data_IF_822673449054
#
_entry.id   IF_822673449054
#
_cell.length_a   1.000
_cell.length_b   1.000
_cell.length_c   1.000
_cell.angle_alpha   90.00
_cell.angle_beta   90.00
_cell.angle_gamma   90.00
#
_symmetry.space_group_name_H-M   'P 1'
#
loop_
_entity.id
_entity.type
_entity.pdbx_description
1 polymer ?
#
# COMPACT_ATOMS: atom_id res chain seq x y z
N UNK A 1 -7.80 -12.76 17.94
CA UNK A 1 -8.87 -11.37 18.02
C UNK A 1 -9.02 -10.91 16.37
N UNK A 2 -9.68 -10.63 16.05
CA UNK A 2 -9.33 -10.32 14.36
C UNK A 2 -9.23 -8.42 14.44
N UNK A 3 -7.93 -8.10 13.97
CA UNK A 3 -7.95 -6.56 13.92
C UNK A 3 -9.10 -6.06 13.15
N UNK A 4 -9.47 -5.05 13.72
CA UNK A 4 -10.23 -4.27 12.79
C UNK A 4 -9.82 -3.31 11.86
N UNK A 5 -8.48 -3.24 11.31
CA UNK A 5 -7.61 -2.71 10.52
C UNK A 5 -6.07 -3.67 10.45
N UNK A 6 -5.86 -3.37 8.75
CA UNK A 6 -5.04 -4.41 8.00
C UNK A 6 -3.64 -3.52 8.30
N UNK A 7 -3.83 -2.27 9.10
CA UNK A 7 -2.52 -1.45 9.18
C UNK A 7 -2.14 -1.37 10.58
N UNK A 8 -2.69 -2.25 11.87
CA UNK A 8 -2.32 -2.35 13.02
C UNK A 8 -0.90 -2.85 12.77
N UNK A 9 -0.54 -1.49 13.82
CA UNK A 9 0.71 -1.77 14.56
C UNK A 9 1.24 -3.05 15.56
N UNK A 10 1.50 -3.96 14.97
CA UNK A 10 2.43 -5.15 15.78
C UNK A 10 3.41 -5.08 16.52
N UNK A 11 4.06 -5.76 17.42
CA UNK A 11 5.29 -6.23 17.59
C UNK A 11 6.24 -6.39 16.36
N UNK A 12 5.99 -6.95 15.60
CA UNK A 12 7.11 -7.08 14.33
C UNK A 12 7.16 -6.14 13.16
N UNK A 13 5.96 -5.24 13.13
CA UNK A 13 5.78 -4.29 12.54
C UNK A 13 7.00 -3.18 12.58
N UNK A 14 6.73 -2.85 14.20
CA UNK A 14 7.51 -1.54 14.68
C UNK A 14 8.92 -2.14 14.81
N UNK A 15 9.73 -3.75 15.04
CA UNK A 15 10.81 -3.69 14.69
C UNK A 15 11.22 -4.00 13.49
N UNK A 16 10.55 -4.20 12.50
CA UNK A 16 10.60 -4.36 11.20
C UNK A 16 10.92 -2.91 10.82
N UNK A 17 10.42 -1.60 11.39
CA UNK A 17 10.91 0.14 11.17
C UNK A 17 12.04 0.48 11.86
N UNK A 18 12.62 -0.14 12.82
CA UNK A 18 13.70 0.37 13.74
C UNK A 18 14.35 1.13 13.09
N UNK A 19 15.05 0.28 12.33
CA UNK A 19 16.79 0.60 11.57
C UNK A 19 16.61 1.59 10.38
N UNK A 20 15.17 2.03 9.80
CA UNK A 20 14.81 2.72 8.73
C UNK A 20 14.82 4.02 8.98
N UNK A 21 15.35 4.50 8.63
CA UNK A 21 16.31 5.70 8.73
C UNK A 21 15.88 6.70 7.74
N UNK A 22 15.75 8.02 7.43
CA UNK A 22 16.44 9.10 6.41
C UNK A 22 15.81 10.52 6.97
N UNK A 23 16.47 11.61 6.18
CA UNK A 23 16.52 13.02 6.55
C UNK A 23 15.00 13.75 6.48
N UNK A 24 14.53 12.82 5.17
CA UNK A 24 13.47 13.70 4.68
C UNK A 24 11.93 12.88 5.07
N UNK A 25 11.11 13.19 4.47
CA UNK A 25 9.99 12.00 4.19
C UNK A 25 9.69 11.44 3.12
N UNK A 26 10.54 11.67 2.06
CA UNK A 26 10.94 10.97 0.92
C UNK A 26 12.21 10.15 0.86
N UNK A 27 12.83 10.37 1.35
CA UNK A 27 13.88 9.34 1.55
C UNK A 27 13.56 8.40 2.32
N UNK A 28 12.74 8.45 3.93
CA UNK A 28 12.23 7.38 4.69
C UNK A 28 11.34 6.60 3.90
N UNK A 29 10.06 7.07 3.10
CA UNK A 29 9.63 6.20 2.03
C UNK A 29 10.15 5.37 1.12
N UNK A 30 11.61 5.76 0.69
CA UNK A 30 12.27 4.94 -0.62
C UNK A 30 13.10 3.47 0.59
N UNK A 31 13.29 4.11 1.56
CA UNK A 31 14.07 3.31 2.72
C UNK A 31 13.12 2.31 3.07
N UNK A 32 11.75 2.60 3.07
CA UNK A 32 10.63 1.49 3.57
C UNK A 32 10.56 0.79 2.20
N UNK A 33 9.98 1.07 1.11
CA UNK A 33 10.44 0.83 -0.17
C UNK A 33 11.00 -0.18 -0.16
N UNK A 34 12.59 -0.24 -0.24
CA UNK A 34 13.91 -1.07 -0.68
C UNK A 34 13.41 -2.24 0.41
N UNK A 35 13.38 -1.61 1.93
CA UNK A 35 13.45 -2.32 2.63
C UNK A 35 11.99 -3.99 2.92
N UNK A 36 11.10 -3.40 2.21
CA UNK A 36 10.01 -4.52 1.74
C UNK A 36 10.37 -4.97 0.67
N UNK A 37 10.77 -4.54 -0.24
CA UNK A 37 11.48 -5.14 -1.69
C UNK A 37 12.44 -6.26 -1.31
N UNK A 38 13.32 -6.23 0.09
CA UNK A 38 14.42 -6.81 0.23
C UNK A 38 14.01 -8.05 1.28
N UNK A 39 12.81 -7.65 1.78
CA UNK A 39 12.08 -8.85 2.58
C UNK A 39 11.00 -9.52 2.12
N UNK A 40 10.48 -9.21 1.01
CA UNK A 40 9.23 -9.70 0.20
C UNK A 40 9.72 -10.75 -1.22
N UNK A 41 9.40 -11.57 -1.13
CA UNK A 41 9.24 -12.32 -2.49
C UNK A 41 8.14 -12.21 -3.14
N UNK A 42 8.30 -11.65 -4.84
CA UNK A 42 7.36 -11.28 -5.81
C UNK A 42 7.33 -13.19 -6.40
N UNK A 43 6.24 -13.30 -6.51
CA UNK A 43 6.20 -14.51 -6.52
C UNK A 43 4.67 -14.78 -7.57
N UNK A 44 4.53 -15.42 -8.94
CA UNK A 44 3.56 -15.63 -9.57
C UNK A 44 2.46 -16.84 -9.00
N UNK A 45 1.58 -16.38 -7.95
CA UNK A 45 0.47 -17.50 -7.04
C UNK A 45 -0.25 -18.19 -8.34
N UNK A 46 -0.76 -19.49 -7.42
CA UNK A 46 -1.95 -19.95 -8.27
C UNK A 46 -3.36 -19.00 -8.12
N UNK A 47 -4.09 -19.08 -9.19
CA UNK A 47 -5.28 -18.50 -8.97
C UNK A 47 -6.36 -18.95 -8.04
N UNK A 48 -6.20 -19.68 -7.36
CA UNK A 48 -6.76 -20.02 -6.01
C UNK A 48 -6.50 -19.74 -5.10
N UNK A 49 -4.83 -19.44 -5.13
CA UNK A 49 -4.75 -19.05 -3.27
C UNK A 49 -4.17 -17.24 -3.71
N UNK A 50 -4.20 -16.83 -4.56
CA UNK A 50 -4.39 -15.35 -4.73
C UNK A 50 -5.85 -14.96 -4.79
N UNK A 51 -6.90 -15.39 -5.04
CA UNK A 51 -8.08 -15.50 -4.31
C UNK A 51 -8.48 -15.26 -2.95
N UNK A 52 -8.04 -16.48 -2.49
CA UNK A 52 -7.99 -16.54 -1.03
C UNK A 52 -7.44 -15.34 -0.34
N UNK A 53 -6.38 -14.82 -0.48
CA UNK A 53 -5.53 -14.10 0.15
C UNK A 53 -5.81 -12.29 -0.61
N UNK A 54 -6.46 -12.00 -1.43
CA UNK A 54 -6.73 -10.79 -1.97
C UNK A 54 -7.35 -10.35 -1.12
N UNK A 55 -7.22 -8.53 -0.91
CA UNK A 55 -7.27 -8.11 0.59
C UNK A 55 -8.20 -8.56 1.67
N UNK A 56 -7.73 -9.44 2.02
CA UNK A 56 -7.94 -10.23 3.58
C UNK A 56 -6.43 -10.04 4.55
N UNK A 57 -5.43 -10.12 3.51
CA UNK A 57 -3.96 -10.15 4.61
C UNK A 57 -3.82 -8.97 5.31
N UNK A 58 -3.82 -9.21 6.75
CA UNK A 58 -3.13 -7.88 7.23
C UNK A 58 -1.36 -7.41 6.97
N UNK A 59 -0.86 -6.48 7.10
CA UNK A 59 0.61 -6.18 7.53
C UNK A 59 1.27 -7.09 8.29
N UNK A 60 1.28 -6.79 9.02
CA UNK A 60 1.73 -8.45 9.90
C UNK A 60 1.55 -9.80 8.74
N UNK A 61 1.08 -10.65 8.39
CA UNK A 61 0.52 -11.50 7.63
C UNK A 61 1.29 -11.66 6.44
N UNK A 62 1.40 -10.52 6.15
CA UNK A 62 2.47 -10.27 4.91
C UNK A 62 3.95 -10.21 5.46
N UNK A 63 3.85 -9.52 6.12
CA UNK A 63 5.70 -9.81 6.87
C UNK A 63 6.26 -10.73 7.01
N UNK A 64 5.11 -11.75 7.59
CA UNK A 64 5.12 -13.37 8.14
C UNK A 64 5.37 -14.29 6.96
N UNK A 65 4.29 -14.37 5.86
CA UNK A 65 4.46 -14.90 4.63
C UNK A 65 5.33 -14.68 3.99
N UNK A 66 6.28 -13.59 3.62
CA UNK A 66 7.13 -12.70 3.30
C UNK A 66 6.84 -13.19 1.49
N UNK A 67 5.82 -13.21 1.01
CA UNK A 67 5.63 -13.14 -0.31
C UNK A 67 4.09 -12.43 -0.86
N UNK A 68 4.10 -12.01 -1.78
CA UNK A 68 3.03 -11.09 -2.50
C UNK A 68 3.12 -11.68 -4.19
N UNK A 69 1.90 -11.69 -4.89
CA UNK A 69 1.77 -11.95 -5.86
C UNK A 69 2.57 -11.18 -6.89
N UNK A 70 2.88 -11.05 -7.92
CA UNK A 70 4.00 -10.35 -8.59
C UNK A 70 2.84 -9.38 -10.00
N UNK A 71 1.26 -10.37 -9.86
CA UNK A 71 0.64 -8.90 -10.96
C UNK A 71 -0.39 -8.43 -10.10
N UNK A 72 -0.70 -9.13 -9.07
CA UNK A 72 -2.16 -8.45 -7.88
C UNK A 72 -1.64 -8.14 -7.13
N UNK A 73 -0.36 -8.41 -6.31
CA UNK A 73 0.26 -7.80 -5.11
C UNK A 73 0.50 -6.29 -4.58
N UNK A 74 -0.03 -5.47 -5.33
CA UNK A 74 0.31 -4.22 -5.06
C UNK A 74 -0.87 -3.72 -3.77
N UNK A 75 -1.73 -4.01 -3.55
CA UNK A 75 -2.77 -3.86 -1.81
C UNK A 75 -1.82 -4.09 -1.32
N UNK A 76 -1.55 -5.53 -0.86
CA UNK A 76 -0.52 -6.14 0.07
C UNK A 76 0.92 -5.21 0.10
N UNK A 77 1.72 -4.57 -0.79
CA UNK A 77 2.54 -3.85 -0.77
C UNK A 77 2.53 -2.37 -0.59
N UNK A 78 1.27 -2.11 -0.63
CA UNK A 78 0.47 -0.38 -0.84
C UNK A 78 0.16 -0.62 1.41
N UNK A 79 -0.33 -1.95 1.72
CA UNK A 79 -0.73 -2.11 2.74
C UNK A 79 0.77 -2.41 4.18
N UNK A 80 1.49 -3.21 3.95
CA UNK A 80 2.57 -3.20 4.54
C UNK A 80 3.36 -1.75 4.75
N UNK A 81 3.49 -1.06 3.99
CA UNK A 81 4.12 -0.01 3.49
C UNK A 81 3.46 0.99 4.73
N UNK A 82 2.24 1.16 4.55
CA UNK A 82 1.37 2.41 5.62
C UNK A 82 1.09 1.89 6.76
N UNK A 83 1.52 0.20 7.00
CA UNK A 83 2.01 -0.18 8.59
C UNK A 83 3.58 0.38 9.07
N UNK A 84 4.20 0.19 7.81
CA UNK A 84 5.64 0.83 8.13
C UNK A 84 5.66 2.00 8.62
N UNK A 85 5.16 2.89 7.67
CA UNK A 85 5.27 4.31 7.83
C UNK A 85 4.72 5.04 8.93
N UNK A 86 3.12 4.27 9.55
CA UNK A 86 2.70 4.78 10.42
C UNK A 86 3.70 4.34 12.40
N UNK A 87 4.19 3.32 11.47
CA UNK A 87 5.83 2.84 13.03
C UNK A 87 6.31 4.10 13.03
N UNK A 88 6.83 4.70 11.94
CA UNK A 88 7.75 5.70 11.85
C UNK A 88 6.87 7.08 12.18
N UNK A 89 5.46 7.14 12.45
CA UNK A 89 4.92 8.80 12.93
C UNK A 89 4.46 9.38 11.25
N UNK A 90 4.42 8.78 10.33
CA UNK A 90 4.37 9.10 9.55
C UNK A 90 2.70 8.78 8.68
N UNK A 91 2.14 9.99 8.71
CA UNK A 91 0.56 9.61 8.33
C UNK A 91 0.47 9.19 6.83
N UNK A 92 -0.15 8.18 6.22
CA UNK A 92 -0.53 7.61 4.40
C UNK A 92 -1.74 7.29 4.71
N UNK A 93 -2.44 7.98 3.71
CA UNK A 93 -3.75 7.19 2.98
C UNK A 93 -3.71 6.25 1.97
N UNK A 94 -4.23 5.38 2.15
CA UNK A 94 -4.40 4.11 1.30
C UNK A 94 -5.45 4.99 -0.02
N UNK A 95 -4.89 4.85 -0.81
CA UNK A 95 -5.52 5.30 -2.37
C UNK A 95 -5.42 4.28 -3.58
N UNK A 96 -6.46 3.90 -4.05
CA UNK A 96 -6.79 3.23 -4.87
C UNK A 96 -7.42 4.06 -5.81
N UNK A 97 -6.72 3.55 -7.63
CA UNK A 97 -6.94 4.19 -8.61
C UNK A 97 -7.27 3.58 -9.68
N UNK A 98 -8.29 4.02 -10.48
CA UNK A 98 -8.45 2.93 -11.76
C UNK A 98 -7.92 3.91 -13.48
N UNK A 99 -7.42 2.98 -14.47
CA UNK A 99 -6.78 4.02 -15.34
C UNK A 99 -8.63 4.59 -16.14
N UNK A 100 -7.72 5.89 -16.60
CA UNK A 100 -8.95 6.30 -17.44
C UNK A 100 -9.42 5.23 -17.98
N UNK A 101 -8.79 4.61 -19.07
CA UNK A 101 -9.77 3.61 -19.91
C UNK A 101 -10.60 1.90 -19.41
N UNK A 102 -10.37 2.32 -18.04
CA UNK A 102 -11.31 1.54 -16.73
C UNK A 102 -10.62 0.26 -16.87
N UNK A 103 -9.42 0.24 -17.25
CA UNK A 103 -9.22 -1.90 -17.22
C UNK A 103 -8.12 -1.96 -15.79
N UNK A 104 -7.36 -1.16 -15.50
CA UNK A 104 -6.62 -1.57 -14.37
C UNK A 104 -6.98 -0.64 -13.06
N UNK A 105 -6.48 -1.52 -12.13
CA UNK A 105 -6.70 -0.74 -11.17
C UNK A 105 -4.83 -0.80 -10.16
N UNK A 106 -5.02 0.19 -9.86
CA UNK A 106 -3.84 -0.21 -9.01
C UNK A 106 -4.03 0.77 -7.30
N UNK A 107 -2.89 -0.02 -6.34
CA UNK A 107 -3.21 0.58 -4.94
C UNK A 107 -1.57 1.55 -4.82
N UNK A 108 -1.84 2.83 -4.22
CA UNK A 108 -0.51 3.80 -4.24
C UNK A 108 -1.18 4.57 -2.59
N UNK A 109 0.27 5.36 -1.75
CA UNK A 109 -0.20 5.85 -0.77
C UNK A 109 -0.46 7.40 -1.19
N UNK A 110 -0.83 8.23 -0.64
CA UNK A 110 -1.12 9.46 -0.38
C UNK A 110 -0.89 10.18 1.28
N UNK A 111 -0.04 11.00 1.08
CA UNK A 111 0.42 11.78 2.47
C UNK A 111 0.24 13.21 2.20
N UNK A 112 0.51 14.11 3.46
CA UNK A 112 0.48 15.51 3.49
C UNK A 112 1.84 15.44 4.35
N UNK A 113 2.80 16.65 3.29
CA UNK A 113 3.87 17.39 3.51
C UNK A 113 3.97 18.80 3.69
N UNK A 114 3.89 19.49 4.74
CA UNK A 114 3.78 21.08 4.44
C UNK A 114 2.82 21.72 3.80
N UNK A 115 1.85 20.89 4.05
CA UNK A 115 0.51 21.68 3.67
C UNK A 115 0.11 21.03 2.26
N UNK A 116 0.97 20.51 1.39
CA UNK A 116 0.36 19.72 -0.46
C UNK A 116 0.47 18.19 0.39
N UNK A 117 -0.32 18.10 -1.05
CA UNK A 117 -0.25 16.28 -0.98
C UNK A 117 0.61 16.18 -1.80
N UNK A 118 0.92 14.63 -1.56
CA UNK A 118 2.04 13.48 -2.49
C UNK A 118 1.84 12.68 -2.72
N UNK A 119 2.00 11.87 -3.91
CA UNK A 119 1.00 10.57 -4.17
C UNK A 119 2.57 9.82 -4.77
N UNK A 120 2.58 8.85 -3.59
CA UNK A 120 3.84 7.43 -3.61
C UNK A 120 2.96 6.36 -4.14
N UNK A 121 3.87 6.23 -5.17
CA UNK A 121 3.66 4.41 -5.79
C UNK A 121 4.91 4.09 -5.26
N UNK A 122 4.17 3.26 -4.77
CA UNK A 122 5.04 2.01 -3.92
C UNK A 122 6.17 0.96 -4.54
N UNK A 123 5.25 0.90 -6.16
CA UNK A 123 5.68 -0.41 -6.65
C UNK A 123 6.54 -0.13 -7.53
N UNK A 124 6.49 1.37 -8.27
CA UNK A 124 7.50 1.80 -8.83
C UNK A 124 8.53 3.03 -8.07
N UNK A 125 8.26 3.59 -7.36
CA UNK A 125 9.03 4.33 -6.50
C UNK A 125 8.73 6.08 -7.04
N UNK A 126 8.11 5.76 -7.49
CA UNK A 126 7.61 7.30 -7.80
C UNK A 126 6.60 8.06 -6.49
N UNK A 127 7.91 9.29 -6.61
CA UNK A 127 7.03 10.24 -5.70
C UNK A 127 7.05 11.86 -6.45
N UNK A 128 5.79 11.82 -6.63
CA UNK A 128 4.69 13.01 -7.02
C UNK A 128 4.05 14.29 -6.17
N UNK A 129 4.38 15.31 -6.27
CA UNK A 129 3.07 16.21 -5.72
C UNK A 129 1.64 16.04 -6.50
N UNK A 130 0.71 15.51 -5.65
CA UNK A 130 -0.37 15.32 -6.47
C UNK A 130 -1.17 16.32 -7.57
N UNK A 131 -0.57 17.17 -7.11
CA UNK A 131 -1.25 18.76 -8.46
C UNK A 131 -0.31 18.35 -9.36
N UNK A 132 0.72 17.75 -9.76
CA UNK A 132 1.54 17.81 -10.48
C UNK A 132 1.40 16.27 -11.19
N UNK A 133 1.16 15.28 -10.77
CA UNK A 133 1.38 13.79 -10.69
C UNK A 133 1.46 13.56 -12.01
N UNK A 134 2.10 12.58 -12.23
CA UNK A 134 2.42 11.89 -13.56
C UNK A 134 1.00 10.98 -13.63
N UNK A 135 1.34 10.10 -12.49
CA UNK A 135 0.46 9.08 -12.24
C UNK A 135 -1.38 9.43 -12.13
N UNK A 136 -1.67 10.55 -12.33
CA UNK A 136 -3.27 10.96 -12.00
C UNK A 136 -3.05 11.24 -13.56
N UNK A 137 -2.11 11.86 -14.49
CA UNK A 137 -2.53 11.59 -16.12
C UNK A 137 -3.36 10.50 -16.36
N UNK A 138 -2.75 9.65 -15.90
CA UNK A 138 -3.31 7.70 -16.59
C UNK A 138 -4.37 7.29 -16.07
N UNK A 139 -4.93 8.17 -14.51
CA UNK A 139 -5.21 7.39 -13.75
C UNK A 139 -6.40 7.92 -12.86
N UNK A 140 -7.50 7.61 -12.81
CA UNK A 140 -8.57 8.74 -11.51
C UNK A 140 -8.48 8.11 -10.45
N UNK A 141 -8.63 8.99 -8.69
CA UNK A 141 -8.51 8.26 -7.66
C UNK A 141 -10.26 7.89 -7.38
N UNK A 142 -10.34 6.37 -7.44
CA UNK A 142 -11.46 6.22 -7.11
C UNK A 142 -12.48 6.27 -5.54
N UNK A 143 -11.01 5.92 -4.80
CA UNK A 143 -11.47 6.01 -3.18
C UNK A 143 -10.03 6.22 -2.34
N UNK A 144 -10.21 6.74 -1.15
CA UNK A 144 -8.91 7.22 -0.37
C UNK A 144 -9.72 6.47 1.53
N UNK A 145 -8.60 5.68 1.73
CA UNK A 145 -9.37 5.44 3.21
C UNK A 145 -7.87 4.88 3.61
N UNK A 146 -8.18 4.56 5.40
CA UNK A 146 -6.89 4.12 6.04
C UNK A 146 -6.21 2.71 5.12
N UNK A 147 -6.64 1.96 4.86
CA UNK A 147 -6.63 0.60 4.05
C UNK A 147 -7.48 -0.10 3.50
N UNK A 148 -6.93 -1.01 2.30
CA UNK A 148 -8.71 -1.64 1.75
C UNK A 148 -9.71 -2.23 2.69
N UNK A 149 -9.42 -2.07 3.57
CA UNK A 149 -10.65 -2.79 4.48
C UNK A 149 -11.63 -1.50 4.24
N UNK A 150 -11.14 -0.02 4.91
CA UNK A 150 -11.69 1.21 5.27
C UNK A 150 -12.78 1.65 4.19
N UNK A 151 -11.93 0.64 2.93
CA UNK A 151 -12.37 2.01 1.51
C UNK A 151 -13.37 0.33 1.00
N UNK A 152 -13.85 -0.84 2.02
CA UNK A 152 -14.76 -1.91 1.36
C UNK A 152 -14.10 -2.69 0.46
N UNK A 153 -13.12 -2.94 0.37
CA UNK A 153 -12.23 -4.49 -0.25
C UNK A 153 -11.80 -5.14 0.92
N UNK A 154 -12.14 -6.09 1.25
CA UNK A 154 -12.33 -7.43 2.37
C UNK A 154 -12.50 -8.43 1.99
N UNK A 155 -13.28 -8.65 1.01
CA UNK A 155 -13.03 -10.11 0.09
C UNK A 155 -12.90 -10.32 -1.54
N UNK A 156 -12.77 -11.46 -1.87
CA UNK A 156 -12.88 -11.92 -2.87
C UNK A 156 -14.32 -11.33 -3.54
N UNK A 157 -13.88 -10.65 -4.85
CA UNK A 157 -15.36 -9.86 -5.84
C UNK A 157 -15.87 -8.65 -5.04
N UNK A 158 -15.60 -7.77 -3.82
CA UNK A 158 -15.63 -6.51 -3.72
C UNK A 158 -15.79 -5.95 -4.94
N UNK A 159 -16.17 -5.04 -5.71
CA UNK A 159 -16.74 -4.09 -6.37
C UNK A 159 -16.06 -2.50 -5.80
N UNK A 160 -15.09 -2.11 -6.70
CA UNK A 160 -14.93 -0.58 -6.53
C UNK A 160 -15.91 0.15 -7.32
N UNK A 161 -17.23 0.68 -6.58
CA UNK A 161 -18.25 1.34 -6.71
C UNK A 161 -17.71 2.57 -7.04
N UNK A 162 -17.56 3.50 -8.03
CA UNK A 162 -17.67 4.91 -7.76
C UNK A 162 -18.80 5.40 -7.04
N UNK A 163 -18.81 6.91 -6.63
CA UNK A 163 -19.20 7.19 -6.06
C UNK A 163 -20.17 8.32 -6.82
#
# INVERSE_FOLDING_TARGET
>A
MQHKSQIYLTKSIKEFSNDIVGSTTEEIFQNIRKKIYETVKLVSLDEQYEKEIRWKRTADQILDDKIVDTKRGCTDITILFIAVAKAKNIKCDFVKLRSKDGKLIHSIIRTKIDGEYFLFDVTKGNFDKEKDSKILQNFDIVKVGKDSWDIGLSKFGDKLISN
#
